data_IF_781472659427
#
_entry.id   IF_781472659427
#
_cell.length_a   1.000
_cell.length_b   1.000
_cell.length_c   1.000
_cell.angle_alpha   90.00
_cell.angle_beta   90.00
_cell.angle_gamma   90.00
#
_symmetry.space_group_name_H-M   'P 1'
#
loop_
_entity.id
_entity.type
_entity.pdbx_description
1 polymer ?
#
# COMPACT_ATOMS: atom_id res chain seq x y z
N UNK A 1 15.79 19.29 -19.56
CA UNK A 1 15.16 19.82 -18.49
C UNK A 1 15.89 19.39 -17.14
N UNK A 2 16.59 20.08 -16.44
CA UNK A 2 16.90 19.79 -15.00
C UNK A 2 16.38 18.79 -14.18
N UNK A 3 16.90 17.78 -13.52
CA UNK A 3 15.97 16.81 -12.43
C UNK A 3 15.97 17.74 -11.72
N UNK A 4 14.85 18.51 -10.89
CA UNK A 4 14.40 18.75 -9.67
C UNK A 4 14.89 18.53 -8.60
N UNK A 5 16.19 18.69 -7.73
CA UNK A 5 16.29 18.08 -6.07
C UNK A 5 14.83 17.79 -5.99
N UNK A 6 14.20 17.04 -5.32
CA UNK A 6 13.15 16.63 -5.14
C UNK A 6 13.29 16.62 -3.31
N UNK A 7 12.63 17.48 -2.13
CA UNK A 7 12.58 17.96 -0.92
C UNK A 7 12.32 16.06 -0.05
N UNK A 8 12.88 15.51 0.85
CA UNK A 8 12.58 14.66 1.30
C UNK A 8 11.75 15.41 2.63
N UNK A 9 11.22 14.38 3.37
CA UNK A 9 10.10 14.25 4.28
C UNK A 9 10.49 13.94 5.28
N UNK A 10 9.67 13.60 6.52
CA UNK A 10 9.73 12.53 7.70
C UNK A 10 8.81 11.71 7.77
N UNK A 11 8.68 10.67 8.24
CA UNK A 11 7.44 9.07 8.33
C UNK A 11 6.76 9.83 9.42
N UNK A 12 5.29 9.28 9.78
CA UNK A 12 4.48 9.53 10.53
C UNK A 12 5.26 9.02 11.75
N UNK A 13 6.43 7.58 11.64
CA UNK A 13 6.75 7.16 12.39
C UNK A 13 8.15 8.29 13.32
N UNK A 14 8.97 8.78 12.26
CA UNK A 14 9.81 9.97 12.76
C UNK A 14 8.89 11.20 13.57
N UNK A 15 7.73 11.51 13.12
CA UNK A 15 7.18 12.48 13.88
C UNK A 15 6.21 12.19 15.18
N UNK A 16 5.76 10.52 15.19
CA UNK A 16 5.33 10.29 16.69
C UNK A 16 6.35 10.03 17.19
N UNK A 17 7.72 9.71 17.08
CA UNK A 17 8.97 9.30 18.22
C UNK A 17 9.33 10.70 18.80
N UNK A 18 9.20 11.87 18.01
CA UNK A 18 9.71 13.07 18.64
C UNK A 18 8.90 13.71 19.12
N UNK A 19 7.11 13.65 19.00
CA UNK A 19 6.23 13.81 19.85
C UNK A 19 6.28 13.47 20.82
N UNK A 20 6.77 11.95 21.04
CA UNK A 20 6.88 11.38 22.31
C UNK A 20 7.97 11.57 23.40
N UNK A 21 9.34 12.04 22.72
CA UNK A 21 10.64 11.92 23.02
C UNK A 21 9.82 13.78 24.25
N UNK A 22 9.37 14.53 23.10
CA UNK A 22 8.92 15.98 23.30
C UNK A 22 8.30 16.02 24.74
N UNK A 23 7.11 15.14 24.64
CA UNK A 23 6.44 15.16 25.62
C UNK A 23 6.96 14.41 27.01
N UNK A 24 7.77 13.51 27.19
CA UNK A 24 8.75 12.89 27.65
C UNK A 24 9.70 13.62 28.62
N UNK A 25 10.13 14.76 27.73
CA UNK A 25 11.04 15.92 28.68
C UNK A 25 10.67 17.12 28.91
N UNK A 26 8.92 17.11 28.48
CA UNK A 26 8.15 17.86 29.35
C UNK A 26 7.40 17.62 30.47
N UNK A 27 7.81 16.43 30.50
CA UNK A 27 7.13 16.00 31.76
C UNK A 27 8.11 15.59 32.40
N UNK A 28 8.88 15.54 32.40
CA UNK A 28 10.11 14.88 33.20
C UNK A 28 11.43 16.37 33.52
N UNK A 29 10.78 17.48 32.84
CA UNK A 29 12.11 18.98 33.31
C UNK A 29 10.78 19.95 34.07
N UNK A 30 9.46 19.33 34.10
CA UNK A 30 8.50 20.17 34.43
C UNK A 30 8.64 21.49 33.50
N UNK A 31 8.92 22.13 32.48
CA UNK A 31 9.28 22.95 31.49
C UNK A 31 8.99 22.95 29.78
N UNK A 32 8.34 23.61 29.20
CA UNK A 32 7.99 23.81 28.28
C UNK A 32 9.52 23.45 27.17
N UNK A 33 9.17 22.36 26.18
CA UNK A 33 10.49 21.98 25.06
C UNK A 33 9.26 22.67 23.62
N UNK A 34 10.27 23.15 22.80
CA UNK A 34 10.06 23.65 22.04
C UNK A 34 10.03 22.96 20.27
N UNK A 35 11.52 22.14 20.86
CA UNK A 35 12.51 21.64 20.25
C UNK A 35 12.87 20.45 20.16
N UNK A 36 13.26 19.19 19.77
CA UNK A 36 13.72 18.08 19.89
C UNK A 36 14.42 17.59 18.80
N UNK A 37 15.70 16.86 18.91
CA UNK A 37 16.46 15.90 18.05
C UNK A 37 16.44 14.47 18.62
N UNK A 38 15.56 13.74 17.44
CA UNK A 38 15.76 12.10 17.08
C UNK A 38 16.92 11.62 16.28
N UNK A 39 17.36 10.45 16.49
CA UNK A 39 18.25 9.76 15.83
C UNK A 39 17.13 8.86 15.02
N UNK A 40 17.62 8.97 13.94
CA UNK A 40 16.59 7.96 12.65
C UNK A 40 17.24 6.36 12.88
N UNK A 41 16.55 5.50 12.19
CA UNK A 41 16.77 4.41 12.14
C UNK A 41 18.09 4.12 11.37
N UNK A 42 18.77 5.28 10.53
CA UNK A 42 19.74 4.97 10.00
C UNK A 42 21.31 5.69 10.58
N UNK A 43 21.22 6.22 11.71
CA UNK A 43 22.05 7.29 12.56
C UNK A 43 22.05 8.81 12.06
N UNK A 44 20.86 9.17 11.42
CA UNK A 44 20.95 10.70 11.08
C UNK A 44 20.41 10.98 11.99
N UNK A 45 20.30 12.22 12.66
CA UNK A 45 19.96 12.95 13.60
C UNK A 45 18.98 14.02 12.61
N UNK A 46 17.51 13.94 13.14
CA UNK A 46 16.36 15.13 12.34
C UNK A 46 15.63 15.70 13.71
N UNK A 47 15.57 16.60 13.14
CA UNK A 47 15.39 17.88 14.50
C UNK A 47 13.84 18.30 14.16
N UNK A 48 12.91 18.53 15.21
CA UNK A 48 11.28 18.75 14.96
C UNK A 48 10.67 19.76 16.11
N UNK A 49 9.87 20.59 15.47
CA UNK A 49 9.66 21.89 16.34
C UNK A 49 7.93 21.14 17.19
N UNK A 50 7.59 21.50 18.11
CA UNK A 50 6.93 20.74 18.89
C UNK A 50 6.23 22.27 19.29
N UNK A 51 4.59 21.48 19.06
CA UNK A 51 3.41 22.24 19.09
C UNK A 51 2.32 21.76 19.75
N UNK A 52 1.60 23.35 20.78
CA UNK A 52 0.16 22.82 21.66
C UNK A 52 1.02 22.01 22.93
N UNK A 53 1.91 22.25 23.28
CA UNK A 53 2.54 22.03 24.40
C UNK A 53 2.32 22.18 26.08
N UNK A 54 1.37 20.97 26.38
CA UNK A 54 1.17 21.18 27.92
C UNK A 54 1.47 19.87 28.42
N UNK A 55 1.79 20.46 29.86
CA UNK A 55 2.36 19.43 30.97
C UNK A 55 1.93 19.75 32.34
N UNK A 56 2.01 18.75 33.15
CA UNK A 56 1.47 18.53 34.74
C UNK A 56 2.00 17.66 35.55
N UNK A 57 2.30 17.26 36.75
CA UNK A 57 3.10 16.82 37.66
C UNK A 57 2.78 15.12 36.98
N UNK A 58 2.09 14.59 36.53
CA UNK A 58 1.94 13.23 35.68
C UNK A 58 1.70 12.87 34.43
N UNK A 59 1.44 14.03 33.60
CA UNK A 59 1.13 13.98 32.42
C UNK A 59 1.53 14.88 31.23
N UNK A 60 2.29 14.59 30.20
CA UNK A 60 2.42 16.07 29.39
C UNK A 60 2.02 15.30 28.20
N UNK A 61 1.90 16.40 26.92
CA UNK A 61 1.13 16.38 25.45
C UNK A 61 2.14 17.57 24.64
N UNK A 62 2.05 17.17 23.35
CA UNK A 62 2.44 18.13 22.44
C UNK A 62 1.84 17.08 21.16
N UNK A 63 2.36 17.87 19.72
CA UNK A 63 2.42 17.27 18.53
C UNK A 63 3.58 17.67 17.92
N UNK A 64 3.89 17.27 16.63
CA UNK A 64 4.82 17.78 15.44
C UNK A 64 3.68 17.46 14.34
N UNK A 65 4.00 18.54 13.15
CA UNK A 65 3.44 18.70 11.91
C UNK A 65 4.41 18.35 11.34
N UNK A 66 3.65 17.17 10.63
CA UNK A 66 4.09 16.34 9.54
C UNK A 66 4.40 16.79 8.33
N UNK A 67 5.69 16.99 7.80
CA UNK A 67 6.49 17.31 6.31
C UNK A 67 6.94 16.12 6.03
N UNK A 68 6.10 16.04 4.90
CA UNK A 68 6.08 14.75 3.92
C UNK A 68 7.22 15.58 2.45
N UNK A 69 8.00 16.32 2.65
CA UNK A 69 8.42 17.20 1.24
C UNK A 69 7.48 17.63 0.16
N UNK A 70 8.26 16.77 -0.81
CA UNK A 70 7.69 17.26 -2.28
C UNK A 70 7.01 15.40 -2.83
N UNK A 71 6.70 14.41 -1.77
CA UNK A 71 5.91 13.76 -1.97
C UNK A 71 4.25 13.85 -1.75
N UNK A 72 3.40 13.35 -2.28
CA UNK A 72 1.83 13.26 -2.94
C UNK A 72 1.10 12.46 -1.23
N UNK A 73 2.55 12.46 -0.30
CA UNK A 73 1.58 11.49 0.75
C UNK A 73 0.27 12.53 1.25
N UNK A 74 -0.62 11.83 1.77
CA UNK A 74 -2.45 12.27 2.16
C UNK A 74 -2.15 12.63 3.67
N UNK A 75 -1.13 12.21 3.91
CA UNK A 75 -0.56 12.62 5.83
C UNK A 75 0.26 13.89 6.12
N UNK A 76 0.88 14.63 4.70
CA UNK A 76 1.62 15.91 4.59
C UNK A 76 0.66 16.50 5.64
N UNK A 77 1.30 17.53 6.33
CA UNK A 77 0.67 18.58 7.19
C UNK A 77 -0.38 18.26 8.16
N UNK A 78 -0.39 17.11 8.41
CA UNK A 78 -1.27 15.94 10.03
C UNK A 78 -0.51 16.16 10.92
N UNK A 79 -1.14 16.63 12.27
CA UNK A 79 -0.44 16.97 13.85
C UNK A 79 -0.75 15.03 13.91
N UNK A 80 0.64 14.93 14.41
CA UNK A 80 0.75 13.89 15.30
C UNK A 80 1.31 13.81 16.47
N UNK A 81 -0.18 13.47 17.14
CA UNK A 81 0.14 14.14 18.65
C UNK A 81 0.90 12.65 19.37
N UNK A 82 1.46 13.01 21.24
CA UNK A 82 1.77 12.03 21.76
C UNK A 82 1.65 12.62 22.60
N UNK A 83 0.35 11.41 23.87
CA UNK A 83 0.60 11.82 25.43
C UNK A 83 1.38 10.98 26.03
N UNK A 84 2.29 11.75 27.36
CA UNK A 84 2.72 10.52 28.11
C UNK A 84 2.14 10.49 29.64
N UNK A 85 1.99 9.70 30.06
CA UNK A 85 1.50 9.63 31.81
C UNK A 85 2.87 8.83 32.20
N UNK A 86 2.64 8.99 33.69
CA UNK A 86 3.41 7.96 34.34
C UNK A 86 1.80 7.54 35.45
N UNK A 87 2.42 6.61 35.89
CA UNK A 87 0.88 5.48 36.62
C UNK A 87 -0.18 5.94 35.92
N UNK A 88 -0.24 5.54 34.50
CA UNK A 88 -1.63 4.93 34.16
C UNK A 88 -2.46 4.41 34.62
N UNK A 89 -3.69 4.07 35.31
CA UNK A 89 -4.22 3.02 35.37
C UNK A 89 -3.94 1.61 34.01
N UNK A 90 -4.30 0.88 34.94
CA UNK A 90 -4.06 -0.45 34.47
C UNK A 90 -3.82 -0.72 32.80
N UNK A 91 -3.36 -1.46 32.37
CA UNK A 91 -4.13 -1.64 31.13
C UNK A 91 -4.90 -2.25 30.68
N UNK A 92 -6.19 -2.53 29.74
CA UNK A 92 -7.02 -3.69 29.73
C UNK A 92 -6.29 -4.83 29.41
N UNK A 93 -6.61 -6.00 29.90
CA UNK A 93 -5.86 -7.09 29.74
C UNK A 93 -6.06 -7.49 28.13
N UNK A 94 -4.47 -8.10 28.23
CA UNK A 94 -3.49 -8.85 26.82
C UNK A 94 -3.25 -7.63 25.92
N UNK A 95 -2.34 -6.37 26.46
CA UNK A 95 -1.74 -5.58 25.56
C UNK A 95 -0.08 -5.83 25.96
N UNK A 96 0.70 -6.42 24.89
CA UNK A 96 2.33 -6.83 25.20
C UNK A 96 2.86 -4.96 25.30
N UNK A 97 3.70 -5.72 26.40
CA UNK A 97 4.76 -4.64 27.03
C UNK A 97 5.59 -4.15 25.75
N UNK A 98 5.71 -2.86 25.30
CA UNK A 98 7.00 -3.01 24.42
C UNK A 98 8.27 -2.76 24.92
N UNK A 99 8.90 -3.43 24.62
CA UNK A 99 10.43 -3.80 25.27
C UNK A 99 10.66 -3.60 26.59
N UNK A 100 9.54 -4.30 27.28
CA UNK A 100 9.22 -4.12 29.19
C UNK A 100 9.38 -2.81 29.92
N UNK A 101 9.73 -1.90 29.40
CA UNK A 101 9.44 -0.62 29.80
C UNK A 101 8.61 0.68 30.16
N UNK A 102 7.98 0.66 28.49
CA UNK A 102 7.34 1.63 28.13
C UNK A 102 6.19 0.84 27.49
N UNK A 103 4.54 1.43 27.58
CA UNK A 103 3.27 0.73 26.87
C UNK A 103 3.18 2.09 25.85
N UNK A 104 2.87 1.22 24.82
CA UNK A 104 2.75 2.34 23.32
C UNK A 104 1.40 1.79 23.08
N UNK A 105 0.49 3.08 22.74
CA UNK A 105 -0.68 3.29 22.74
C UNK A 105 -1.22 3.52 20.93
N UNK A 106 -2.37 3.38 20.57
CA UNK A 106 -3.14 4.34 19.57
C UNK A 106 -4.22 5.41 20.18
N UNK A 107 -4.39 6.15 19.48
CA UNK A 107 -5.39 7.03 20.58
C UNK A 107 -6.69 7.01 19.49
N UNK A 108 -6.98 8.52 18.97
CA UNK A 108 -7.67 9.05 18.27
C UNK A 108 -7.22 8.66 16.71
N UNK A 109 -7.77 8.43 16.16
CA UNK A 109 -7.46 8.21 14.51
C UNK A 109 -6.12 7.21 14.11
N UNK A 110 -5.44 6.56 15.06
CA UNK A 110 -5.23 5.69 14.92
C UNK A 110 -5.79 4.38 14.42
N UNK A 111 -5.42 3.47 13.49
CA UNK A 111 -5.96 2.34 13.03
C UNK A 111 -5.87 1.12 14.18
N UNK A 112 -6.72 0.21 13.72
CA UNK A 112 -6.34 -1.52 14.76
C UNK A 112 -6.30 -2.24 13.19
N UNK A 113 -5.34 -3.11 13.65
CA UNK A 113 -5.72 -4.25 12.46
C UNK A 113 -6.52 -5.45 12.34
N UNK A 114 -7.50 -5.66 11.49
CA UNK A 114 -8.59 -6.48 11.66
C UNK A 114 -8.02 -8.06 10.75
N UNK A 115 -7.57 -7.48 10.32
CA UNK A 115 -6.86 -8.99 8.96
C UNK A 115 -5.21 -9.60 9.46
N UNK A 116 -5.32 -10.88 9.12
CA UNK A 116 -4.17 -11.47 9.44
C UNK A 116 -2.69 -11.17 8.31
N UNK A 117 -1.56 -11.64 8.29
CA UNK A 117 -0.75 -10.87 7.26
C UNK A 117 0.16 -10.00 7.06
N UNK A 118 -0.49 -9.23 8.23
CA UNK A 118 0.18 -7.26 8.67
C UNK A 118 1.74 -7.80 9.54
N UNK A 119 2.73 -7.43 9.40
CA UNK A 119 3.52 -7.03 10.38
C UNK A 119 3.11 -7.47 11.94
N UNK A 120 1.96 -6.70 11.81
CA UNK A 120 1.18 -6.72 13.28
C UNK A 120 0.26 -7.61 13.77
N UNK A 121 -0.06 -8.01 14.96
CA UNK A 121 -1.07 -9.24 15.29
C UNK A 121 -2.69 -8.29 15.04
N UNK A 122 -3.68 -9.45 14.82
CA UNK A 122 -4.97 -8.96 14.93
C UNK A 122 -5.45 -8.55 15.98
N UNK A 123 -6.29 -7.21 16.48
CA UNK A 123 -6.52 -6.74 17.63
C UNK A 123 -5.43 -5.37 17.68
N UNK A 124 -4.19 -5.10 17.32
CA UNK A 124 -2.94 -5.01 17.65
C UNK A 124 -3.68 -2.80 17.26
N UNK A 125 -2.94 -1.75 17.76
CA UNK A 125 -2.62 -0.51 17.17
C UNK A 125 -1.61 -0.71 15.48
N UNK A 126 -2.31 -0.12 14.72
CA UNK A 126 -1.59 0.02 13.67
C UNK A 126 -0.60 0.91 13.67
N UNK A 127 0.66 1.07 14.74
CA UNK A 127 1.56 1.05 15.09
C UNK A 127 2.95 0.00 14.63
N UNK A 128 3.86 -0.26 13.32
CA UNK A 128 4.78 -0.41 13.18
C UNK A 128 5.58 -1.01 13.96
N UNK A 129 6.48 -2.03 13.92
CA UNK A 129 7.47 -2.61 14.68
C UNK A 129 9.12 -1.40 14.69
N UNK A 130 9.26 -0.42 13.49
CA UNK A 130 10.34 0.18 13.77
C UNK A 130 9.86 1.71 14.84
N UNK A 131 8.74 2.52 14.01
CA UNK A 131 7.85 3.54 14.59
C UNK A 131 7.84 2.78 16.46
N UNK A 132 7.74 1.53 16.78
CA UNK A 132 7.56 1.21 17.93
C UNK A 132 8.58 1.73 18.60
N UNK A 133 9.92 0.52 17.92
CA UNK A 133 11.18 1.01 19.07
C UNK A 133 12.05 2.07 18.93
N UNK A 134 11.69 3.16 17.80
CA UNK A 134 11.88 4.70 17.55
C UNK A 134 11.29 5.36 18.74
N UNK A 135 9.79 5.40 19.23
CA UNK A 135 8.80 5.80 20.18
C UNK A 135 9.79 5.80 21.62
N UNK A 136 10.34 4.05 21.63
CA UNK A 136 10.61 3.66 22.96
C UNK A 136 11.98 4.25 23.49
N UNK A 137 12.69 4.18 21.89
CA UNK A 137 14.29 4.72 22.29
C UNK A 137 14.23 5.87 22.69
N UNK A 138 13.34 7.06 21.91
CA UNK A 138 13.64 8.52 22.05
C UNK A 138 12.86 8.43 23.75
N UNK A 139 11.78 7.31 23.87
CA UNK A 139 11.27 8.33 25.68
C UNK A 139 12.52 7.66 26.35
N UNK A 140 12.46 6.41 26.21
CA UNK A 140 13.70 6.24 27.24
C UNK A 140 14.88 7.24 27.49
N UNK A 141 15.67 7.26 26.67
CA UNK A 141 16.22 8.54 25.99
C UNK A 141 15.97 10.27 26.86
N UNK A 142 15.06 10.46 26.86
CA UNK A 142 14.39 11.39 27.34
C UNK A 142 14.36 11.29 29.08
N UNK A 143 14.35 9.86 29.56
CA UNK A 143 13.79 9.59 30.74
C UNK A 143 15.42 9.39 31.45
N UNK A 144 16.25 8.56 30.92
CA UNK A 144 17.48 8.33 31.54
C UNK A 144 18.48 10.01 31.54
N UNK A 145 18.27 10.81 30.90
CA UNK A 145 18.57 11.98 31.47
C UNK A 145 18.10 12.62 32.42
N UNK A 146 17.29 12.44 33.31
CA UNK A 146 16.91 12.64 34.45
C UNK A 146 17.00 11.77 36.14
N UNK A 147 17.87 10.26 35.48
CA UNK A 147 18.29 9.55 36.62
C UNK A 147 17.03 8.95 36.98
N UNK A 148 15.40 9.23 36.10
CA UNK A 148 14.48 8.34 36.74
C UNK A 148 15.09 6.26 35.83
N UNK A 149 15.26 5.70 37.24
CA UNK A 149 15.82 4.49 37.15
C UNK A 149 14.76 3.69 36.11
N UNK A 150 15.10 2.95 35.03
CA UNK A 150 14.56 2.13 34.05
C UNK A 150 15.05 0.37 34.65
N UNK A 151 15.68 0.02 35.27
CA UNK A 151 16.03 -0.77 35.59
C UNK A 151 14.84 -2.01 36.07
N UNK A 152 15.17 -3.35 35.28
CA UNK A 152 14.45 -4.52 35.39
C UNK A 152 13.82 -4.84 36.86
N UNK A 153 14.18 -4.46 38.03
CA UNK A 153 14.02 -4.54 39.41
C UNK A 153 12.98 -3.33 40.19
N UNK A 154 12.81 -2.25 39.61
CA UNK A 154 12.13 -1.23 40.44
C UNK A 154 10.48 -1.54 39.58
N UNK A 155 9.98 -1.29 40.91
CA UNK A 155 8.33 -1.52 41.07
C UNK A 155 7.60 -0.45 40.32
N UNK A 156 8.19 0.77 39.95
CA UNK A 156 7.97 2.31 39.39
C UNK A 156 6.76 1.84 38.19
N UNK A 157 5.58 2.25 37.88
CA UNK A 157 4.60 2.11 37.25
C UNK A 157 5.02 2.35 35.79
N UNK A 158 5.08 1.73 34.46
CA UNK A 158 5.64 2.03 33.38
C UNK A 158 4.99 2.90 32.94
N UNK A 159 5.82 3.74 31.91
CA UNK A 159 5.21 5.61 31.30
C UNK A 159 4.57 4.69 30.36
N UNK A 160 3.30 5.35 29.73
CA UNK A 160 2.29 5.20 28.73
C UNK A 160 2.42 6.16 27.95
N UNK A 161 2.67 5.58 26.46
CA UNK A 161 2.41 7.10 25.63
C UNK A 161 1.30 6.47 24.36
N UNK A 162 0.48 7.84 24.48
CA UNK A 162 -0.24 7.61 23.30
C UNK A 162 -0.47 8.48 21.92
N UNK A 163 -0.54 7.57 21.01
CA UNK A 163 -0.23 8.61 20.04
C UNK A 163 -1.54 8.80 19.13
N UNK A 164 -1.64 9.57 19.05
CA UNK A 164 -3.32 10.06 18.25
C UNK A 164 -2.91 11.49 17.09
N UNK A 165 -4.06 10.95 15.96
CA UNK A 165 -4.13 11.76 14.44
C UNK A 165 -5.81 12.49 14.53
N UNK A 166 -5.83 13.93 15.06
CA UNK A 166 -7.07 14.12 15.55
C UNK A 166 -7.61 13.89 13.96
N UNK A 167 -7.31 13.86 13.09
CA UNK A 167 -8.11 13.56 11.18
C UNK A 167 -7.73 12.56 11.06
N UNK A 168 -6.84 11.71 11.55
CA UNK A 168 -6.39 10.58 11.38
C UNK A 168 -7.40 9.40 10.48
N UNK A 169 -8.73 9.45 10.76
CA UNK A 169 -9.87 8.15 10.12
C UNK A 169 -10.25 9.04 8.61
N UNK A 170 -10.62 10.67 8.92
CA UNK A 170 -10.66 10.67 7.47
C UNK A 170 -9.65 11.15 6.20
N UNK A 171 -8.46 11.13 6.68
CA UNK A 171 -7.53 10.76 6.10
C UNK A 171 -7.37 9.39 5.82
N UNK A 172 -7.54 8.43 6.26
CA UNK A 172 -7.25 6.96 6.47
C UNK A 172 -8.51 6.39 5.13
N UNK A 173 -9.92 7.02 5.09
CA UNK A 173 -10.25 6.80 3.72
C UNK A 173 -9.96 7.07 2.65
N UNK A 174 -8.08 7.66 2.54
CA UNK A 174 -7.89 7.82 1.13
C UNK A 174 -6.49 7.37 0.95
N UNK A 175 -6.26 6.17 1.67
CA UNK A 175 -5.45 5.37 1.56
C UNK A 175 -6.01 3.86 1.30
N UNK A 176 -5.04 2.88 1.18
CA UNK A 176 -5.30 1.34 1.30
C UNK A 176 -5.19 0.77 2.95
N UNK A 177 -5.32 1.46 3.60
CA UNK A 177 -5.54 0.90 4.64
C UNK A 177 -6.84 0.23 5.48
N UNK A 178 -7.93 0.75 5.33
CA UNK A 178 -9.11 -0.28 4.60
C UNK A 178 -9.00 -1.61 4.53
N UNK A 179 -8.35 -1.54 3.02
CA UNK A 179 -7.87 -2.87 2.20
C UNK A 179 -7.11 -4.23 3.07
N UNK A 180 -6.01 -3.37 3.62
CA UNK A 180 -5.33 -4.35 4.39
C UNK A 180 -5.15 -4.41 5.85
N UNK A 181 -6.94 -4.40 6.12
CA UNK A 181 -7.44 -4.70 7.70
C UNK A 181 -7.12 -3.63 8.47
N UNK A 182 -6.75 -2.23 8.31
CA UNK A 182 -6.46 -1.58 9.26
C UNK A 182 -7.66 -0.57 9.07
N UNK A 183 -8.75 -0.27 10.51
CA UNK A 183 -9.64 0.21 10.50
C UNK A 183 -9.80 1.24 11.35
N UNK A 184 -10.38 2.31 11.31
CA UNK A 184 -10.85 3.41 12.18
C UNK A 184 -9.73 4.57 12.37
N UNK A 185 -8.32 4.42 11.16
CA UNK A 185 -7.52 5.36 11.09
C UNK A 185 -6.76 5.33 10.29
N UNK A 186 -5.50 5.86 10.55
CA UNK A 186 -4.15 6.04 9.73
C UNK A 186 -3.19 4.68 10.68
N UNK A 187 -2.05 4.08 9.92
CA UNK A 187 -1.06 3.25 10.35
C UNK A 187 -0.01 4.62 10.77
N UNK A 188 1.20 4.31 12.10
CA UNK A 188 2.19 4.75 12.34
C UNK A 188 2.88 4.12 11.31
N UNK A 189 4.40 4.21 10.56
CA UNK A 189 4.89 3.15 9.25
C UNK A 189 6.09 4.61 9.11
N UNK A 190 6.88 3.47 8.36
CA UNK A 190 8.04 4.41 8.19
C UNK A 190 9.75 3.46 8.49
N UNK A 191 10.38 2.60 8.55
CA UNK A 191 11.38 1.77 7.86
C UNK A 191 12.60 2.75 8.14
N UNK A 192 13.05 3.87 7.85
CA UNK A 192 14.04 4.80 7.71
C UNK A 192 13.63 6.45 8.49
N UNK A 193 12.09 6.31 8.63
CA UNK A 193 11.93 8.09 9.12
C UNK A 193 12.18 8.82 7.87
N UNK A 194 12.42 8.31 6.85
CA UNK A 194 12.71 9.62 5.72
C UNK A 194 11.30 9.00 4.92
N UNK A 195 11.03 10.35 4.04
CA UNK A 195 10.08 10.15 3.09
C UNK A 195 10.73 10.58 1.91
N UNK A 196 10.92 10.12 0.93
CA UNK A 196 11.76 9.83 -0.25
C UNK A 196 10.46 10.50 -1.01
N UNK A 197 10.65 10.83 -2.03
CA UNK A 197 9.21 11.85 -3.06
C UNK A 197 9.20 10.32 -3.84
N UNK A 198 7.69 10.35 -4.57
CA UNK A 198 7.37 9.43 -5.23
C UNK A 198 8.47 7.72 -5.31
N UNK A 199 8.40 7.18 -3.91
CA UNK A 199 9.72 6.11 -3.75
C UNK A 199 8.35 4.91 -4.43
N UNK A 200 9.62 4.35 -5.46
CA UNK A 200 9.01 3.01 -6.15
C UNK A 200 9.16 1.67 -4.57
N UNK A 201 10.42 2.13 -4.08
CA UNK A 201 10.08 0.79 -2.97
C UNK A 201 8.84 0.92 -2.08
N UNK A 202 8.15 2.23 -1.65
CA UNK A 202 7.35 2.45 -0.84
C UNK A 202 6.20 1.76 -1.73
N UNK A 203 5.68 1.51 -2.74
CA UNK A 203 4.86 1.48 -3.44
C UNK A 203 5.13 -0.49 -3.46
N UNK A 204 5.86 -0.84 -4.00
CA UNK A 204 6.11 -2.18 -3.89
C UNK A 204 6.07 -3.07 -2.62
N UNK A 205 6.61 -1.85 -1.53
CA UNK A 205 6.33 -2.64 0.28
C UNK A 205 4.55 -2.35 0.26
N UNK A 206 3.50 -2.17 -0.31
CA UNK A 206 2.17 -2.16 -0.10
C UNK A 206 2.06 -3.31 -1.16
N UNK A 207 2.23 -3.13 -2.65
CA UNK A 207 1.70 -4.69 -2.91
C UNK A 207 2.35 -5.51 -2.22
N UNK A 208 3.63 -6.17 -1.54
CA UNK A 208 3.75 -6.72 -1.04
C UNK A 208 2.82 -7.24 0.65
N UNK A 209 2.96 -6.02 1.00
CA UNK A 209 1.72 -6.11 2.52
C UNK A 209 0.31 -6.89 1.72
N UNK A 210 -0.02 -6.10 1.09
CA UNK A 210 -0.74 -6.17 0.15
C UNK A 210 -1.52 -8.43 -0.20
N UNK A 211 -0.15 -9.04 -1.26
CA UNK A 211 -0.09 -10.25 -0.97
C UNK A 211 -0.39 -11.23 0.31
N UNK A 212 0.38 -10.72 1.25
CA UNK A 212 0.40 -11.00 2.82
C UNK A 212 -0.73 -10.92 3.53
N UNK A 213 -1.48 -10.07 3.18
CA UNK A 213 -2.76 -10.08 4.10
C UNK A 213 -3.62 -10.68 3.19
N UNK A 214 -3.90 -11.15 1.85
CA UNK A 214 -4.77 -11.82 0.97
C UNK A 214 -4.36 -13.31 0.94
N UNK A 215 -3.11 -14.08 1.19
CA UNK A 215 -2.78 -14.99 1.34
C UNK A 215 -3.68 -15.47 2.83
N UNK A 216 -2.46 -14.89 3.87
CA UNK A 216 -3.28 -14.81 5.26
C UNK A 216 -5.09 -14.80 5.24
N UNK A 217 -5.76 -14.23 4.63
CA UNK A 217 -7.10 -14.41 4.82
C UNK A 217 -7.51 -15.88 4.14
N UNK A 218 -6.63 -16.42 2.78
CA UNK A 218 -6.74 -18.05 2.53
C UNK A 218 -7.10 -17.42 1.10
N UNK A 219 -6.60 -16.47 0.39
CA UNK A 219 -6.84 -16.30 -1.09
C UNK A 219 -6.08 -17.01 -1.80
N UNK A 220 -6.47 -17.93 -2.84
CA UNK A 220 -5.81 -19.03 -3.67
C UNK A 220 -5.51 -18.04 -5.19
N UNK A 221 -6.54 -17.06 -5.37
CA UNK A 221 -6.37 -16.48 -6.81
C UNK A 221 -5.98 -14.72 -6.10
N UNK A 222 -5.33 -14.07 -6.96
CA UNK A 222 -5.37 -13.17 -6.82
C UNK A 222 -5.61 -11.79 -8.01
N UNK A 223 -6.36 -10.76 -8.67
CA UNK A 223 -6.49 -10.16 -9.19
C UNK A 223 -5.50 -8.84 -9.46
N UNK A 224 -4.65 -9.11 -10.31
CA UNK A 224 -3.30 -7.79 -10.24
C UNK A 224 -3.72 -6.58 -11.14
N UNK A 225 -4.37 -5.61 -10.49
CA UNK A 225 -4.63 -4.52 -11.17
C UNK A 225 -3.85 -3.14 -11.42
N UNK A 226 -3.86 -2.43 -12.87
CA UNK A 226 -3.22 -1.49 -13.22
C UNK A 226 -3.75 -0.35 -12.72
N UNK A 227 -4.72 -0.37 -12.63
CA UNK A 227 -5.46 0.96 -12.14
C UNK A 227 -6.98 0.65 -11.39
N UNK A 228 -7.57 1.82 -11.24
CA UNK A 228 -8.66 1.44 -10.56
C UNK A 228 -10.01 0.98 -11.32
N UNK A 229 -9.88 1.85 -12.51
CA UNK A 229 -11.13 1.36 -13.67
C UNK A 229 -10.79 0.08 -13.97
N UNK A 230 -9.86 -1.42 -14.05
CA UNK A 230 -9.53 -1.93 -13.88
C UNK A 230 -9.93 -3.08 -13.19
N UNK A 231 -9.95 -2.75 -12.18
CA UNK A 231 -9.88 -3.02 -10.72
C UNK A 231 -11.67 -3.26 -10.56
N UNK A 232 -12.26 -2.09 -10.65
CA UNK A 232 -13.30 -1.80 -10.54
C UNK A 232 -14.19 -2.90 -11.76
N UNK A 233 -14.11 -2.88 -12.62
CA UNK A 233 -14.32 -3.95 -14.26
C UNK A 233 -14.32 -5.16 -13.38
N UNK A 234 -12.69 -5.51 -13.03
CA UNK A 234 -13.00 -6.78 -12.36
C UNK A 234 -13.81 -7.29 -11.36
N UNK A 235 -13.96 -6.64 -10.33
CA UNK A 235 -14.98 -6.72 -9.66
C UNK A 235 -16.16 -6.85 -10.24
N UNK A 236 -16.86 -5.76 -10.61
CA UNK A 236 -18.24 -6.23 -11.04
C UNK A 236 -18.17 -7.37 -11.86
N UNK A 237 -17.26 -7.77 -12.79
CA UNK A 237 -17.36 -9.08 -13.62
C UNK A 237 -17.64 -10.10 -12.84
N UNK A 238 -16.78 -10.35 -11.64
CA UNK A 238 -16.62 -11.20 -10.76
C UNK A 238 -17.83 -11.71 -9.68
N UNK A 239 -18.66 -10.36 -9.44
CA UNK A 239 -19.06 -10.38 -9.07
C UNK A 239 -20.74 -10.65 -8.99
N UNK A 240 -21.41 -10.42 -10.47
CA UNK A 240 -21.92 -10.53 -11.50
C UNK A 240 -22.41 -11.86 -12.21
N UNK A 241 -21.27 -12.66 -12.21
CA UNK A 241 -20.90 -13.92 -12.92
C UNK A 241 -21.67 -15.38 -12.18
N UNK A 242 -22.27 -14.59 -10.69
CA UNK A 242 -22.83 -15.28 -10.06
C UNK A 242 -23.90 -16.02 -10.38
N UNK A 243 -25.15 -14.82 -10.69
CA UNK A 243 -25.58 -14.74 -10.92
C UNK A 243 -26.28 -15.12 -11.99
N UNK A 244 -26.64 -16.78 -12.55
CA UNK A 244 -26.48 -17.55 -13.58
C UNK A 244 -28.37 -16.37 -14.34
N UNK A 245 -27.71 -15.69 -15.56
CA UNK A 245 -28.83 -15.31 -16.63
C UNK A 245 -29.51 -15.70 -16.97
N UNK A 246 -31.20 -15.83 -16.75
CA UNK A 246 -32.22 -16.22 -17.64
C UNK A 246 -32.17 -16.89 -19.09
N UNK A 247 -31.11 -15.36 -19.11
CA UNK A 247 -31.43 -14.53 -21.25
C UNK A 247 -29.81 -15.32 -21.76
N UNK A 248 -29.78 -16.40 -21.84
CA UNK A 248 -28.43 -16.98 -22.64
C UNK A 248 -28.00 -15.97 -23.55
N UNK A 249 -27.09 -15.25 -23.50
CA UNK A 249 -26.38 -14.33 -24.38
C UNK A 249 -25.29 -15.12 -23.85
N UNK A 250 -24.36 -15.72 -24.17
CA UNK A 250 -23.13 -16.52 -23.94
C UNK A 250 -22.24 -15.40 -23.92
N UNK A 251 -21.32 -15.00 -23.18
CA UNK A 251 -20.23 -14.57 -22.66
C UNK A 251 -19.88 -15.58 -22.85
N UNK A 252 -18.40 -15.86 -23.63
CA UNK A 252 -17.50 -17.24 -23.92
C UNK A 252 -16.66 -17.45 -22.49
N UNK A 253 -17.91 -18.45 -22.14
CA UNK A 253 -16.96 -19.25 -20.49
C UNK A 253 -15.80 -19.73 -21.11
N UNK A 254 -14.73 -19.49 -20.85
CA UNK A 254 -13.54 -20.19 -20.66
C UNK A 254 -13.64 -21.10 -19.48
N UNK A 255 -13.97 -22.72 -19.94
CA UNK A 255 -14.29 -23.67 -19.68
C UNK A 255 -13.11 -24.09 -18.12
N UNK A 256 -11.92 -23.43 -18.30
CA UNK A 256 -11.11 -23.26 -17.16
C UNK A 256 -11.21 -22.31 -16.23
N UNK A 257 -11.61 -21.77 -15.61
CA UNK A 257 -11.39 -21.05 -14.59
C UNK A 257 -11.95 -21.39 -13.78
N UNK A 258 -11.00 -21.82 -12.36
CA UNK A 258 -11.60 -21.94 -11.24
C UNK A 258 -12.31 -20.49 -11.10
N UNK A 259 -13.24 -19.94 -11.27
CA UNK A 259 -14.15 -19.14 -10.07
C UNK A 259 -14.60 -20.00 -9.24
N UNK A 260 -14.30 -19.46 -7.74
CA UNK A 260 -14.56 -20.18 -6.35
C UNK A 260 -15.62 -21.15 -6.89
N UNK A 261 -15.44 -22.73 -6.56
CA UNK A 261 -16.70 -23.35 -6.80
C UNK A 261 -18.07 -23.38 -5.53
N UNK A 262 -17.60 -22.08 -5.07
CA UNK A 262 -18.47 -21.74 -3.65
C UNK A 262 -19.84 -20.73 -4.14
N UNK A 263 -19.43 -20.23 -5.82
CA UNK A 263 -20.22 -19.07 -5.86
C UNK A 263 -20.18 -17.60 -5.45
N UNK A 264 -19.52 -17.31 -4.41
CA UNK A 264 -19.04 -16.34 -3.36
C UNK A 264 -17.80 -15.27 -4.91
N UNK A 265 -17.96 -14.12 -4.83
CA UNK A 265 -17.28 -12.90 -5.07
C UNK A 265 -15.46 -13.34 -4.35
N UNK A 266 -14.61 -12.95 -5.32
CA UNK A 266 -13.20 -12.96 -4.75
C UNK A 266 -13.82 -12.07 -3.52
N UNK A 267 -12.90 -11.96 -2.54
CA UNK A 267 -12.93 -10.88 -1.11
C UNK A 267 -11.86 -10.23 -1.66
N UNK A 268 -12.42 -8.97 -0.63
CA UNK A 268 -11.84 -7.49 -1.41
C UNK A 268 -10.07 -7.09 -1.18
N UNK A 269 -9.44 -7.90 0.15
CA UNK A 269 -8.24 -8.46 -0.06
C UNK A 269 -7.56 -9.25 -1.66
N UNK A 270 -8.33 -9.97 -2.30
CA UNK A 270 -8.19 -11.01 -3.43
C UNK A 270 -7.32 -9.74 -4.89
N UNK A 271 -8.12 -8.50 -4.34
CA UNK A 271 -7.57 -7.11 -5.52
C UNK A 271 -6.42 -6.63 -5.34
N UNK A 272 -5.50 -6.74 -5.73
CA UNK A 272 -4.54 -5.58 -5.55
C UNK A 272 -4.17 -4.67 -6.71
N UNK A 273 -4.07 -3.44 -6.14
CA UNK A 273 -3.45 -2.48 -7.09
C UNK A 273 -2.28 -2.16 -6.93
N UNK A 274 -1.46 -2.97 -8.01
CA UNK A 274 0.08 -3.10 -8.30
C UNK A 274 0.45 -1.99 -9.58
N UNK A 275 -0.83 -1.11 -9.62
CA UNK A 275 -0.13 0.36 -10.43
C UNK A 275 0.77 -0.60 -11.96
N UNK A 276 1.76 0.21 -11.63
CA UNK A 276 2.89 0.25 -12.78
C UNK A 276 3.96 -0.82 -12.75
N UNK A 277 4.09 -1.64 -11.29
CA UNK A 277 4.93 -2.56 -11.11
C UNK A 277 4.26 -3.98 -11.59
N UNK A 278 4.50 -4.14 -12.99
CA UNK A 278 3.56 -5.36 -12.97
C UNK A 278 4.79 -6.53 -12.43
N UNK A 279 6.10 -6.49 -13.27
CA UNK A 279 7.16 -6.97 -12.73
C UNK A 279 7.03 -7.92 -11.58
N UNK A 280 7.43 -6.46 -10.67
CA UNK A 280 7.63 -6.51 -9.15
C UNK A 280 5.91 -7.87 -8.57
N UNK A 281 4.77 -7.32 -8.79
CA UNK A 281 3.66 -7.67 -8.13
C UNK A 281 3.40 -9.75 -8.61
N UNK A 282 3.59 -9.45 -10.22
CA UNK A 282 4.03 -10.87 -10.90
C UNK A 282 4.95 -11.84 -9.53
N UNK A 283 6.43 -11.46 -9.72
CA UNK A 283 7.84 -12.34 -8.95
C UNK A 283 7.03 -12.03 -7.39
N UNK A 284 6.38 -11.30 -7.00
CA UNK A 284 6.20 -11.06 -5.20
C UNK A 284 5.13 -12.39 -4.86
N UNK A 285 3.75 -12.34 -5.78
CA UNK A 285 3.29 -13.22 -5.72
C UNK A 285 3.33 -14.92 -6.04
N UNK A 286 4.64 -15.10 -7.17
CA UNK A 286 4.69 -16.59 -6.84
C UNK A 286 5.73 -16.75 -6.10
N UNK A 287 6.45 -15.89 -5.58
CA UNK A 287 7.59 -16.56 -4.68
C UNK A 287 6.85 -16.20 -3.43
N UNK A 288 5.50 -15.76 -2.90
CA UNK A 288 4.79 -16.01 -1.99
C UNK A 288 3.70 -17.47 -2.19
N UNK A 289 3.63 -18.29 -3.47
CA UNK A 289 3.24 -19.21 -3.21
C UNK A 289 1.48 -19.15 -4.00
N UNK A 290 1.22 -17.82 -4.64
CA UNK A 290 0.51 -17.65 -5.39
C UNK A 290 -0.39 -19.01 -6.21
N UNK A 291 -1.48 -19.65 -6.26
CA UNK A 291 -2.32 -20.34 -6.72
C UNK A 291 -2.83 -19.89 -8.46
N UNK A 292 -3.12 -19.14 -8.78
CA UNK A 292 -3.97 -18.15 -9.60
C UNK A 292 -3.65 -16.64 -9.51
N UNK A 293 -3.44 -16.33 -10.86
CA UNK A 293 -3.16 -14.78 -10.88
C UNK A 293 -4.38 -14.38 -12.02
N UNK A 294 -4.50 -13.31 -12.33
CA UNK A 294 -5.80 -12.74 -13.35
C UNK A 294 -4.87 -11.29 -13.26
N UNK A 295 -4.38 -11.06 -14.07
CA UNK A 295 -4.19 -9.03 -14.62
C UNK A 295 -4.58 -9.11 -15.40
N UNK A 296 -4.96 -7.62 -14.64
CA UNK A 296 -6.46 -6.91 -14.81
C UNK A 296 -5.81 -6.19 -15.46
N UNK A 297 -5.86 -5.22 -16.71
CA UNK A 297 -5.89 -3.84 -17.25
C UNK A 297 -6.47 -2.90 -18.28
N UNK A 298 -6.07 -2.14 -18.98
CA UNK A 298 -6.49 -1.86 -20.07
C UNK A 298 -5.32 -1.58 -20.94
N UNK A 299 -6.12 -1.70 -22.52
CA UNK A 299 -5.35 -2.09 -23.61
C UNK A 299 -3.88 -1.70 -23.54
N UNK A 300 -3.90 -0.56 -23.51
CA UNK A 300 -2.76 0.18 -23.76
C UNK A 300 -1.48 -0.26 -22.50
N UNK A 301 -2.00 -0.47 -21.51
CA UNK A 301 -0.65 -0.79 -20.47
C UNK A 301 -1.15 -2.85 -20.50
N UNK A 302 -1.57 -3.49 -21.40
CA UNK A 302 -1.42 -4.46 -21.88
C UNK A 302 -0.83 -4.97 -22.92
N UNK A 303 -0.85 -3.95 -23.99
CA UNK A 303 0.46 -3.79 -25.10
C UNK A 303 1.86 -3.51 -24.66
N UNK A 304 2.21 -2.65 -23.42
CA UNK A 304 2.76 -2.65 -22.92
C UNK A 304 3.85 -3.97 -22.20
N UNK A 305 3.26 -4.77 -21.32
CA UNK A 305 3.33 -5.75 -21.11
C UNK A 305 3.61 -6.54 -22.09
N UNK A 306 2.63 -6.93 -23.21
CA UNK A 306 2.98 -7.70 -24.52
C UNK A 306 4.28 -7.73 -25.32
N UNK A 307 4.68 -6.45 -25.01
CA UNK A 307 5.80 -6.02 -25.53
C UNK A 307 7.44 -6.01 -24.54
N UNK A 308 7.17 -6.74 -23.30
CA UNK A 308 8.03 -7.45 -22.38
C UNK A 308 8.56 -6.49 -21.47
N UNK A 309 7.47 -5.04 -21.12
CA UNK A 309 7.84 -3.67 -20.26
C UNK A 309 7.32 -4.58 -18.82
N UNK A 310 8.07 -4.42 -17.65
CA UNK A 310 7.85 -5.13 -16.81
C UNK A 310 7.26 -3.75 -15.81
N UNK A 311 7.55 -2.34 -15.71
CA UNK A 311 7.35 -1.48 -15.68
C UNK A 311 6.28 -0.73 -16.63
N UNK A 312 4.86 -0.09 -15.87
CA UNK A 312 4.36 0.29 -17.55
C UNK A 312 3.97 1.78 -16.84
N UNK A 313 5.17 2.53 -16.46
CA UNK A 313 4.65 3.97 -16.13
C UNK A 313 5.32 4.34 -17.74
N UNK A 314 4.97 5.21 -17.87
CA UNK A 314 5.24 6.28 -19.10
C UNK A 314 6.43 7.04 -19.44
N UNK A 315 7.40 7.02 -18.33
CA UNK A 315 8.36 7.54 -17.95
C UNK A 315 9.39 5.85 -18.39
N UNK A 316 9.08 5.23 -18.15
CA UNK A 316 9.71 3.71 -17.97
C UNK A 316 9.61 2.98 -19.56
N UNK A 317 8.68 3.27 -19.94
CA UNK A 317 8.10 2.42 -21.32
C UNK A 317 7.50 3.34 -22.15
N UNK A 318 7.71 2.96 -23.52
CA UNK A 318 6.75 3.82 -24.72
C UNK A 318 6.13 2.62 -25.00
N UNK A 319 4.99 3.39 -25.43
CA UNK A 319 4.13 2.47 -26.23
C UNK A 319 4.67 2.13 -27.85
N UNK A 320 4.80 0.85 -28.14
CA UNK A 320 5.68 0.01 -28.99
C UNK A 320 4.42 -0.24 -29.79
N UNK A 321 4.10 0.53 -30.73
CA UNK A 321 2.75 0.23 -31.98
C UNK A 321 3.71 0.04 -33.19
N UNK A 322 5.08 0.10 -33.05
CA UNK A 322 5.82 -0.86 -34.08
C UNK A 322 6.26 -2.18 -33.97
N UNK A 323 5.65 -2.65 -33.00
CA UNK A 323 5.78 -4.31 -32.70
C UNK A 323 4.47 -4.89 -32.80
N UNK A 324 3.55 -4.16 -32.39
CA UNK A 324 2.24 -3.85 -32.66
C UNK A 324 1.98 -4.73 -34.44
N UNK A 325 2.63 -3.58 -34.73
CA UNK A 325 2.38 -3.53 -36.66
C UNK A 325 3.12 -5.34 -36.92
N UNK A 326 4.11 -5.29 -36.54
CA UNK A 326 4.87 -6.36 -37.19
C UNK A 326 3.85 -8.19 -36.29
N UNK A 327 3.34 -7.89 -35.60
CA UNK A 327 2.17 -9.52 -34.78
C UNK A 327 1.33 -9.32 -35.89
N UNK A 328 0.34 -7.95 -36.13
CA UNK A 328 -0.61 -7.90 -36.95
C UNK A 328 -0.13 -8.18 -38.34
N UNK A 329 1.45 -7.85 -39.08
CA UNK A 329 1.06 -8.46 -40.12
C UNK A 329 1.64 -9.80 -40.63
N UNK A 330 2.11 -10.58 -39.72
CA UNK A 330 2.40 -11.86 -39.29
C UNK A 330 1.10 -13.10 -39.17
N UNK A 331 -0.36 -12.11 -39.08
CA UNK A 331 -1.49 -12.73 -38.74
C UNK A 331 -2.23 -12.47 -39.58
N UNK A 332 -2.95 -13.06 -40.47
CA UNK A 332 -3.08 -13.34 -41.83
C UNK A 332 -4.68 -12.68 -41.93
N UNK A 333 -5.44 -13.05 -40.72
CA UNK A 333 -6.47 -12.84 -40.12
C UNK A 333 -7.01 -11.07 -40.13
N UNK A 334 -6.05 -10.69 -39.27
CA UNK A 334 -5.83 -9.00 -38.65
C UNK A 334 -4.78 -8.45 -39.22
N UNK A 335 -4.15 -8.98 -40.26
CA UNK A 335 -3.14 -8.03 -41.35
C UNK A 335 -3.86 -6.69 -41.21
N UNK A 336 -4.86 -6.48 -42.20
CA UNK A 336 -5.65 -5.12 -42.80
C UNK A 336 -5.56 -4.42 -41.37
N UNK A 337 -5.01 -4.56 -40.41
CA UNK A 337 -4.84 -3.48 -39.28
C UNK A 337 -3.90 -2.87 -39.35
N UNK A 338 -2.30 -3.73 -39.76
CA UNK A 338 -1.06 -2.97 -39.74
C UNK A 338 -1.10 -1.84 -40.05
N UNK A 339 -1.82 -1.20 -41.06
CA UNK A 339 -1.98 0.25 -41.43
C UNK A 339 -2.75 1.01 -40.08
N UNK A 340 -3.48 0.76 -39.48
CA UNK A 340 -3.69 1.49 -38.43
C UNK A 340 -3.21 1.53 -37.47
N UNK A 341 -2.42 0.38 -37.27
CA UNK A 341 -1.45 0.43 -36.11
C UNK A 341 -0.17 1.21 -36.33
N UNK A 342 -0.08 1.55 -37.41
CA UNK A 342 1.20 2.28 -37.62
C UNK A 342 0.93 3.96 -37.78
N UNK A 343 -0.12 3.98 -38.27
CA UNK A 343 -0.48 5.85 -38.07
C UNK A 343 -1.47 5.92 -36.79
N UNK A 344 -1.86 4.70 -35.83
CA UNK A 344 -2.04 5.38 -34.58
C UNK A 344 -1.33 6.10 -33.51
N UNK A 345 -1.97 7.08 -33.19
CA UNK A 345 -0.65 7.91 -32.22
C UNK A 345 -0.75 7.35 -30.17
N UNK A 346 -2.23 7.05 -30.07
CA UNK A 346 -2.16 6.03 -28.92
C UNK A 346 -2.96 4.48 -29.38
N UNK A 347 -2.39 3.67 -28.44
CA UNK A 347 -3.21 2.39 -28.44
C UNK A 347 -4.61 2.26 -27.99
N UNK A 348 -5.21 3.21 -27.45
CA UNK A 348 -7.32 3.44 -27.50
C UNK A 348 -7.38 4.13 -28.98
N UNK A 349 -6.56 4.90 -29.48
CA UNK A 349 -7.15 5.00 -30.97
C UNK A 349 -7.21 4.11 -32.11
N UNK A 350 -6.01 3.04 -32.02
CA UNK A 350 -6.10 2.34 -32.68
C UNK A 350 -7.14 0.96 -32.19
N UNK A 351 -6.90 0.61 -30.89
CA UNK A 351 -8.69 -0.37 -30.49
C UNK A 351 -10.16 0.33 -31.07
N UNK A 352 -10.32 1.49 -30.76
CA UNK A 352 -11.69 2.42 -31.56
C UNK A 352 -11.47 2.14 -32.98
N UNK A 353 -10.35 2.42 -33.45
CA UNK A 353 -10.29 2.46 -35.17
C UNK A 353 -10.69 0.98 -35.28
N UNK A 354 -10.34 0.06 -34.96
CA UNK A 354 -10.23 -1.33 -35.21
C UNK A 354 -11.95 -1.84 -34.64
N UNK A 355 -12.57 -1.11 -33.94
CA UNK A 355 -14.07 -1.36 -33.69
C UNK A 355 -13.59 -2.38 -33.00
N UNK A 356 -12.88 -2.34 -32.21
CA UNK A 356 -12.98 -3.37 -30.65
C UNK A 356 -12.53 -4.69 -31.32
N UNK A 357 -11.59 -4.78 -32.41
CA UNK A 357 -11.56 -6.11 -33.61
C UNK A 357 -11.44 -7.22 -32.43
N UNK A 358 -11.95 -8.34 -32.24
CA UNK A 358 -11.69 -9.52 -30.96
C UNK A 358 -10.20 -10.14 -31.32
N UNK A 359 -10.12 -10.27 -32.27
CA UNK A 359 -8.28 -10.80 -32.73
C UNK A 359 -7.53 -9.97 -32.29
N UNK A 360 -7.61 -8.51 -32.71
CA UNK A 360 -6.67 -7.60 -32.13
C UNK A 360 -6.14 -8.26 -30.60
N UNK A 361 -7.43 -7.84 -29.97
CA UNK A 361 -7.33 -7.98 -28.33
C UNK A 361 -7.07 -9.37 -28.03
N UNK A 362 -7.24 -10.28 -28.39
CA UNK A 362 -6.48 -12.00 -28.10
C UNK A 362 -5.41 -12.13 -28.53
N UNK A 363 -4.93 -11.48 -29.43
CA UNK A 363 -3.26 -11.12 -29.59
C UNK A 363 -2.71 -10.53 -28.79
N UNK A 364 -3.45 -9.12 -28.21
CA UNK A 364 -2.48 -8.39 -27.12
C UNK A 364 -2.69 -9.19 -26.05
N UNK A 365 -3.94 -9.84 -25.22
CA UNK A 365 -3.83 -9.97 -24.21
C UNK A 365 -2.89 -11.72 -24.17
N UNK A 366 -2.89 -12.79 -25.39
CA UNK A 366 -2.32 -13.89 -25.34
C UNK A 366 -0.81 -13.49 -25.07
N UNK A 367 -0.39 -12.87 -25.49
CA UNK A 367 0.78 -12.01 -25.61
C UNK A 367 1.21 -11.16 -24.08
N UNK A 368 0.56 -10.66 -23.79
CA UNK A 368 0.55 -10.35 -22.19
C UNK A 368 1.18 -11.63 -21.45
N UNK A 369 -0.20 -12.57 -21.28
CA UNK A 369 0.08 -13.52 -20.70
C UNK A 369 1.31 -14.61 -20.93
N UNK A 370 1.35 -15.04 -21.89
CA UNK A 370 2.85 -15.75 -22.44
C UNK A 370 3.92 -14.58 -21.62
N UNK A 371 4.24 -13.29 -21.81
CA UNK A 371 5.27 -12.72 -20.93
C UNK A 371 5.12 -12.96 -19.67
N UNK A 372 3.66 -12.63 -19.10
CA UNK A 372 3.76 -12.77 -17.51
C UNK A 372 3.96 -14.13 -16.94
N UNK A 373 3.44 -14.92 -17.57
CA UNK A 373 3.82 -16.66 -17.27
C UNK A 373 5.60 -16.96 -17.52
N UNK A 374 6.17 -16.38 -18.55
CA UNK A 374 7.37 -16.47 -18.41
C UNK A 374 8.26 -15.41 -16.84
N UNK A 375 7.43 -14.83 -16.31
CA UNK A 375 8.27 -13.77 -15.04
C UNK A 375 8.06 -14.46 -13.94
N UNK A 376 6.65 -15.71 -13.82
CA UNK A 376 6.68 -16.51 -12.79
C UNK A 376 6.74 -18.02 -12.58
N UNK A 377 7.12 -18.92 -12.06
CA UNK A 377 7.28 -20.05 -12.06
C UNK A 377 5.87 -20.50 -11.09
N UNK A 378 4.98 -21.25 -11.38
CA UNK A 378 3.86 -22.08 -10.59
C UNK A 378 3.09 -21.97 -10.64
N UNK A 379 2.30 -20.11 -10.84
CA UNK A 379 1.10 -19.58 -10.69
C UNK A 379 0.55 -19.87 -12.31
N UNK A 380 -1.21 -20.35 -11.81
CA UNK A 380 -1.90 -20.17 -13.56
C UNK A 380 -2.25 -18.51 -13.81
N UNK A 381 -1.61 -18.00 -15.21
CA UNK A 381 -1.80 -16.46 -15.32
C UNK A 381 -3.20 -16.28 -16.48
N UNK A 382 -4.22 -15.88 -15.57
CA UNK A 382 -5.17 -15.20 -16.88
C UNK A 382 -5.07 -13.81 -17.23
N UNK A 383 -5.71 -13.33 -18.04
CA UNK A 383 -5.78 -11.79 -18.93
C UNK A 383 -7.13 -11.35 -18.55
N UNK A 384 -7.42 -10.28 -17.99
CA UNK A 384 -8.50 -9.78 -17.79
C UNK A 384 -8.39 -7.99 -18.78
N UNK A 385 -8.91 -8.05 -19.95
CA UNK A 385 -8.76 -6.64 -20.39
C UNK A 385 -10.14 -5.37 -19.99
N UNK A 386 -9.77 -4.45 -19.06
CA UNK A 386 -11.18 -3.47 -19.29
C UNK A 386 -10.60 -2.43 -20.24
N UNK A 387 -12.33 -2.36 -20.87
CA UNK A 387 -12.69 -0.97 -22.03
C UNK A 387 -12.22 0.24 -20.91
N UNK A 388 -11.81 0.86 -21.72
CA UNK A 388 -12.39 2.43 -21.15
C UNK A 388 -13.34 2.90 -20.40
N UNK A 389 -14.37 2.57 -20.60
CA UNK A 389 -15.63 3.05 -20.10
C UNK A 389 -15.92 2.00 -18.50
N UNK A 390 -14.96 0.77 -18.78
CA UNK A 390 -15.08 -0.27 -17.54
C UNK A 390 -16.05 -1.32 -17.85
N UNK A 391 -16.11 -1.86 -19.13
CA UNK A 391 -16.81 -2.97 -19.51
C UNK A 391 -15.71 -3.84 -19.72
N UNK A 392 -15.99 -5.00 -20.04
CA UNK A 392 -15.40 -6.23 -19.83
C UNK A 392 -14.89 -6.38 -21.31
N UNK A 393 -13.60 -6.47 -22.14
CA UNK A 393 -13.38 -6.85 -23.37
C UNK A 393 -12.67 -8.44 -23.74
N UNK A 394 -12.18 -8.57 -22.73
CA UNK A 394 -11.99 -10.43 -22.76
C UNK A 394 -11.34 -10.66 -21.74
N UNK A 395 -11.34 -11.90 -21.26
CA UNK A 395 -11.00 -12.44 -19.93
C UNK A 395 -10.39 -14.20 -20.29
N UNK A 396 -9.36 -14.47 -20.26
CA UNK A 396 -9.01 -15.90 -20.68
C UNK A 396 -7.36 -16.43 -20.17
#
# INVERSE_FOLDING_TARGET
>A
MGKRNLRFGYTTGACAAAAAKGAALMLSRQRIVDEVEIVLPRGECARFSLHGQEFGPVSASCFVVKDAGDDPDVTNGAEIHASVALNPPSPPFGQKEDDNRIIIQGGTGIGRVTKPGLALPVGEWAINPVPRKMIAAAMLEAFTQLGIPGGESDPTPLPRVVISIPNGEELARKTLNARLGIVGGLSILGTTGIVKPVSAAAWTDTIDAAIDVALACGSETLVLSTGRTSELAAQRFFASNQQSSPDGKDLVRCALCPVPATGIPFPEEAYIMMGDHVGHALRASSAKGVKHLILAAQFAKLLKIACGHEQTHVSSSALDLRTLAKWLHGSPRIRHLTCAATAANSARELLEASAYDQQLVELVCCKAADFARDLVHGPMVKVFLAGYGGEVLYFG
#
